data_IF_079031158528
#
_entry.id   IF_079031158528
#
_cell.length_a   1.000
_cell.length_b   1.000
_cell.length_c   1.000
_cell.angle_alpha   90.00
_cell.angle_beta   90.00
_cell.angle_gamma   90.00
#
_symmetry.space_group_name_H-M   'P 1'
#
loop_
_entity.id
_entity.type
_entity.pdbx_description
1 polymer ?
#
# COMPACT_ATOMS: atom_id res chain seq x y z
N UNK A 1 26.12 29.57 24.15
CA UNK A 1 25.54 28.57 23.50
C UNK A 1 24.23 28.77 22.99
N UNK A 2 24.67 28.83 21.43
CA UNK A 2 23.57 28.67 20.73
C UNK A 2 22.91 27.31 20.70
N UNK A 3 21.79 27.21 20.68
CA UNK A 3 21.29 25.90 20.23
C UNK A 3 21.51 25.59 18.68
N UNK A 4 21.91 24.33 18.42
CA UNK A 4 22.13 23.94 17.07
C UNK A 4 21.01 23.81 16.06
N UNK A 5 20.76 24.70 15.15
CA UNK A 5 19.95 24.99 14.08
C UNK A 5 19.88 23.99 13.47
N UNK A 6 18.28 23.49 13.86
CA UNK A 6 17.80 22.14 13.02
C UNK A 6 17.67 22.71 11.29
N UNK A 7 18.61 22.65 10.70
CA UNK A 7 18.82 22.91 9.17
C UNK A 7 19.61 21.59 8.72
N UNK A 8 18.42 20.34 9.01
CA UNK A 8 18.84 19.18 8.16
C UNK A 8 17.32 18.98 7.59
N UNK A 9 16.77 19.74 6.66
CA UNK A 9 15.80 19.37 6.11
C UNK A 9 15.97 18.25 5.05
N UNK A 10 15.65 17.57 5.48
CA UNK A 10 15.40 16.18 4.62
C UNK A 10 15.30 16.29 3.06
N UNK A 11 15.74 16.13 2.04
CA UNK A 11 15.45 16.52 0.18
C UNK A 11 14.05 16.44 0.10
N UNK A 12 13.67 17.40 -0.72
CA UNK A 12 11.76 17.64 -1.16
C UNK A 12 11.07 16.04 -1.15
N UNK A 13 10.71 15.80 -0.07
CA UNK A 13 9.32 14.63 0.30
C UNK A 13 8.29 14.76 -0.73
N UNK A 14 8.06 13.74 -2.21
CA UNK A 14 6.95 13.93 -2.53
C UNK A 14 5.47 13.74 -1.49
N UNK A 15 5.20 14.54 -1.96
CA UNK A 15 3.66 14.38 -0.97
C UNK A 15 2.90 12.80 -0.88
N UNK A 16 2.20 12.44 0.23
CA UNK A 16 1.61 11.17 0.28
C UNK A 16 0.79 10.79 -0.32
N UNK A 17 0.20 11.92 -1.35
CA UNK A 17 -0.61 12.13 -2.44
C UNK A 17 -0.76 12.14 -3.64
N UNK A 18 0.90 12.29 -4.10
CA UNK A 18 1.50 12.97 -5.27
C UNK A 18 0.70 11.93 -6.49
N UNK A 19 1.40 10.75 -6.56
CA UNK A 19 0.75 9.78 -7.36
C UNK A 19 -0.74 9.29 -7.81
N UNK A 20 -0.76 9.58 -8.90
CA UNK A 20 -2.03 8.77 -9.03
C UNK A 20 -2.00 7.48 -10.04
N UNK A 21 -0.75 7.20 -10.25
CA UNK A 21 -0.66 6.10 -10.72
C UNK A 21 0.72 5.23 -10.65
N UNK A 22 1.18 3.93 -10.92
CA UNK A 22 2.40 2.88 -10.93
C UNK A 22 2.14 2.15 -11.52
N UNK A 23 2.82 2.01 -11.94
CA UNK A 23 3.66 0.83 -13.19
C UNK A 23 4.44 0.06 -12.60
N UNK A 24 4.21 -1.43 -12.39
CA UNK A 24 5.34 -2.37 -11.79
C UNK A 24 5.91 -3.09 -12.30
N UNK A 25 6.30 -3.64 -12.98
CA UNK A 25 7.17 -4.18 -13.74
C UNK A 25 7.97 -5.43 -12.79
N UNK A 26 7.29 -6.64 -13.86
CA UNK A 26 7.62 -7.88 -12.94
C UNK A 26 6.98 -8.39 -11.98
N UNK A 27 5.50 -7.86 -11.58
CA UNK A 27 4.73 -8.48 -10.76
C UNK A 27 3.80 -9.51 -11.40
N UNK A 28 3.07 -9.21 -12.62
CA UNK A 28 2.19 -9.84 -13.89
C UNK A 28 2.90 -10.13 -15.30
N UNK A 29 2.37 -11.36 -15.04
CA UNK A 29 3.12 -11.73 -16.45
C UNK A 29 1.13 -12.27 -17.47
N UNK A 30 1.54 -12.36 -18.43
CA UNK A 30 0.83 -12.60 -19.40
C UNK A 30 0.46 -13.61 -20.69
N UNK A 31 0.36 -14.87 -20.39
CA UNK A 31 0.71 -16.44 -21.54
C UNK A 31 2.26 -16.17 -20.76
N UNK A 32 2.35 -16.74 -19.64
CA UNK A 32 3.84 -16.93 -19.38
C UNK A 32 4.60 -15.71 -19.53
N UNK A 33 4.67 -14.61 -20.20
CA UNK A 33 5.86 -13.48 -20.28
C UNK A 33 5.38 -12.37 -19.64
N UNK A 34 6.20 -11.60 -18.48
CA UNK A 34 6.12 -10.31 -18.07
C UNK A 34 6.00 -9.53 -18.36
N UNK A 35 4.79 -8.37 -18.07
CA UNK A 35 4.37 -7.33 -18.98
C UNK A 35 4.32 -6.21 -17.88
N UNK A 36 4.51 -5.17 -17.60
CA UNK A 36 4.55 -3.97 -16.79
C UNK A 36 2.71 -3.92 -16.97
N UNK A 37 2.69 -3.58 -15.46
CA UNK A 37 0.81 -3.41 -15.12
C UNK A 37 1.11 -1.68 -14.57
N UNK A 38 -0.10 -0.95 -14.68
CA UNK A 38 -0.26 0.21 -14.49
C UNK A 38 -1.40 -0.05 -13.24
N UNK A 39 -1.38 -0.28 -12.05
CA UNK A 39 -2.15 0.18 -10.67
C UNK A 39 -3.14 1.87 -10.76
N UNK A 40 -4.07 2.06 -10.65
CA UNK A 40 -4.95 3.48 -10.61
C UNK A 40 -4.81 3.50 -8.87
N UNK A 41 -3.98 4.74 -8.62
CA UNK A 41 -5.06 5.00 -7.19
C UNK A 41 -6.51 5.30 -6.49
N UNK A 42 -6.79 3.99 -5.58
CA UNK A 42 -7.98 4.18 -5.02
C UNK A 42 -8.06 4.61 -3.59
N UNK A 43 -9.39 5.70 -3.18
CA UNK A 43 -9.22 5.86 -1.82
C UNK A 43 -9.72 4.71 -0.70
N UNK A 44 -8.82 4.74 0.01
CA UNK A 44 -9.35 3.43 1.02
C UNK A 44 -10.65 3.82 0.97
N UNK A 45 -11.48 3.16 1.25
CA UNK A 45 -13.31 3.28 1.72
C UNK A 45 -13.20 2.85 3.40
N UNK A 46 -13.72 3.72 3.84
CA UNK A 46 -14.24 3.15 5.07
C UNK A 46 -14.94 1.93 5.59
N UNK A 47 -15.72 1.51 4.35
CA UNK A 47 -16.30 0.58 4.06
C UNK A 47 -15.91 -0.99 5.18
N UNK A 48 -16.62 -0.91 6.19
CA UNK A 48 -16.93 -2.22 6.99
C UNK A 48 -15.86 -2.46 7.95
N UNK A 49 -15.12 -1.51 7.92
CA UNK A 49 -13.57 -0.74 9.06
C UNK A 49 -14.73 -1.14 10.69
N UNK A 50 -16.17 -0.13 10.42
CA UNK A 50 -17.20 -0.18 11.87
C UNK A 50 -17.64 -1.83 11.84
N UNK A 51 -17.58 -2.78 11.46
CA UNK A 51 -17.82 -4.41 11.64
C UNK A 51 -16.47 -4.80 11.65
N UNK A 52 -15.87 -4.43 12.21
CA UNK A 52 -14.62 -4.73 12.65
C UNK A 52 -15.36 -5.40 14.14
N UNK A 53 -15.76 -6.84 14.17
CA UNK A 53 -16.11 -7.34 15.16
C UNK A 53 -15.21 -6.92 15.92
N UNK A 54 -14.21 -6.28 16.59
CA UNK A 54 -12.63 -6.27 17.47
C UNK A 54 -13.91 -6.64 19.14
N UNK A 55 -14.14 -7.88 19.38
CA UNK A 55 -14.34 -8.71 20.22
C UNK A 55 -13.29 -8.16 21.86
N UNK A 56 -12.18 -7.16 21.26
CA UNK A 56 -11.04 -6.37 22.45
C UNK A 56 -11.82 -5.21 22.28
N UNK A 57 -12.75 -4.46 21.78
CA UNK A 57 -13.50 -3.10 22.34
C UNK A 57 -14.72 -3.49 23.54
N UNK A 58 -14.41 -3.17 24.33
CA UNK A 58 -15.42 -3.57 25.17
C UNK A 58 -17.01 -2.21 25.22
N UNK A 59 -18.03 -3.14 25.50
CA UNK A 59 -19.37 -2.93 25.02
C UNK A 59 -19.25 -1.27 25.01
N UNK A 60 -18.62 -0.62 25.94
CA UNK A 60 -18.64 0.81 26.22
C UNK A 60 -18.34 1.64 24.70
N UNK A 61 -17.58 1.39 24.04
CA UNK A 61 -16.97 2.26 22.86
C UNK A 61 -17.98 2.10 21.72
N UNK A 62 -18.99 2.88 22.03
CA UNK A 62 -19.84 3.15 21.02
C UNK A 62 -19.66 4.15 20.14
N UNK A 63 -19.71 4.33 18.57
CA UNK A 63 -19.77 4.85 17.61
C UNK A 63 -19.80 6.67 17.77
N UNK A 64 -20.77 6.90 18.72
CA UNK A 64 -20.51 8.17 19.04
C UNK A 64 -19.90 8.73 20.09
N UNK A 65 -18.97 7.94 20.15
CA UNK A 65 -17.67 8.47 21.33
C UNK A 65 -16.32 8.74 20.50
N UNK A 66 -16.82 7.92 19.42
CA UNK A 66 -15.39 7.99 18.39
C UNK A 66 -14.85 9.42 18.03
N UNK A 67 -13.66 10.01 18.07
CA UNK A 67 -13.96 11.20 17.83
C UNK A 67 -13.57 11.63 15.86
N UNK A 68 -14.34 12.93 15.79
CA UNK A 68 -14.42 12.89 13.79
C UNK A 68 -12.69 12.52 13.75
N UNK A 69 -12.53 12.18 12.39
CA UNK A 69 -11.31 12.32 11.87
C UNK A 69 -11.19 13.66 11.46
N UNK A 70 -9.65 14.30 11.99
CA UNK A 70 -9.18 14.80 11.53
C UNK A 70 -8.80 15.79 10.38
N UNK A 71 -9.01 16.70 9.60
CA UNK A 71 -8.86 17.13 8.56
C UNK A 71 -7.21 16.77 7.55
N UNK A 72 -7.54 16.20 6.51
CA UNK A 72 -5.98 15.91 6.23
C UNK A 72 -5.47 17.32 5.87
N UNK A 73 -4.04 17.61 5.98
CA UNK A 73 -2.98 18.61 5.80
C UNK A 73 -2.33 18.11 4.96
N UNK A 74 -2.55 17.48 3.57
CA UNK A 74 -1.80 17.31 2.59
C UNK A 74 -2.55 17.77 1.65
N UNK A 75 -1.75 18.08 0.53
CA UNK A 75 -1.82 19.18 -0.44
C UNK A 75 -3.16 18.21 -1.66
N UNK A 76 -3.84 19.46 -2.38
CA UNK A 76 -4.20 18.54 -3.39
C UNK A 76 -4.14 17.46 -4.18
N UNK A 77 -4.43 16.09 -4.65
CA UNK A 77 -3.77 14.96 -4.88
C UNK A 77 -2.86 15.72 -5.97
N UNK A 78 -1.81 14.80 -6.52
CA UNK A 78 -1.24 14.83 -7.34
C UNK A 78 -1.38 14.31 -9.25
N UNK A 79 -0.77 14.39 -9.79
CA UNK A 79 -1.31 13.42 -11.30
C UNK A 79 -0.02 12.51 -11.55
N UNK A 80 1.25 12.31 -10.42
CA UNK A 80 2.64 12.08 -11.08
C UNK A 80 2.32 10.41 -11.05
N UNK A 81 3.41 9.50 -12.07
CA UNK A 81 3.25 8.36 -12.36
C UNK A 81 4.33 7.73 -11.93
N UNK A 82 4.37 6.49 -11.39
CA UNK A 82 5.55 6.07 -10.38
C UNK A 82 6.50 4.63 -11.79
N UNK A 83 7.55 4.51 -12.05
CA UNK A 83 7.48 3.47 -12.82
C UNK A 83 8.48 2.63 -11.89
N UNK A 84 8.32 1.72 -11.72
CA UNK A 84 9.45 0.54 -10.63
C UNK A 84 9.50 -0.46 -11.24
N UNK A 85 10.56 -1.06 -10.89
CA UNK A 85 10.85 -2.45 -11.28
C UNK A 85 9.92 -3.62 -9.61
N UNK A 86 9.81 -4.88 -9.74
CA UNK A 86 9.57 -5.24 -8.42
C UNK A 86 11.05 -6.25 -8.31
N UNK A 87 11.40 -6.06 -6.63
CA UNK A 87 12.35 -6.52 -6.35
C UNK A 87 12.08 -8.11 -5.49
N UNK A 88 13.08 -8.64 -5.29
CA UNK A 88 12.94 -10.05 -4.41
C UNK A 88 11.77 -9.96 -3.27
N UNK A 89 11.53 -11.11 -2.72
CA UNK A 89 10.15 -10.87 -1.65
C UNK A 89 11.06 -10.72 -0.63
N UNK A 90 10.89 -9.84 0.37
CA UNK A 90 11.37 -9.10 2.13
C UNK A 90 10.51 -9.42 3.21
N UNK A 91 9.22 -10.04 2.63
CA UNK A 91 8.32 -10.11 4.05
C UNK A 91 7.46 -10.69 3.10
N UNK A 92 6.89 -11.85 3.72
CA UNK A 92 5.72 -12.38 3.57
C UNK A 92 4.68 -13.06 4.52
N UNK A 93 3.51 -12.43 4.69
CA UNK A 93 2.71 -12.72 5.90
C UNK A 93 1.40 -13.28 5.40
N UNK A 94 0.39 -13.43 5.99
CA UNK A 94 -1.04 -13.67 5.85
C UNK A 94 -1.80 -13.27 4.87
N UNK A 95 -1.73 -11.60 4.44
CA UNK A 95 -2.15 -10.57 4.26
C UNK A 95 -1.68 -10.56 2.11
N UNK A 96 -0.43 -11.09 2.73
CA UNK A 96 0.16 -10.63 1.12
C UNK A 96 1.62 -10.93 1.43
N UNK A 97 2.56 -10.08 0.54
CA UNK A 97 4.05 -10.11 -0.13
C UNK A 97 4.49 -9.00 0.17
N UNK A 98 5.45 -8.49 0.75
CA UNK A 98 6.14 -7.65 0.85
C UNK A 98 7.82 -7.24 -0.21
N UNK A 99 7.60 -6.58 -1.27
CA UNK A 99 8.89 -6.48 -2.33
C UNK A 99 9.58 -5.12 -2.48
N UNK A 100 10.86 -4.78 -1.83
CA UNK A 100 11.11 -3.99 -2.27
C UNK A 100 11.11 -3.69 -4.10
N UNK A 101 11.21 -1.92 -4.39
CA UNK A 101 11.25 -1.35 -5.62
C UNK A 101 12.20 -0.72 -5.82
N UNK A 102 12.83 -1.06 -7.40
CA UNK A 102 13.18 0.13 -7.59
C UNK A 102 13.29 0.71 -9.19
N UNK A 103 13.61 1.92 -8.60
CA UNK A 103 12.77 3.44 -9.56
C UNK A 103 13.63 3.11 -10.91
N UNK A 104 12.96 3.21 -12.19
CA UNK A 104 13.83 2.98 -13.28
C UNK A 104 14.39 4.52 -13.15
N UNK A 105 14.44 5.80 -12.86
CA UNK A 105 14.90 6.85 -12.70
C UNK A 105 15.41 7.28 -11.87
N UNK A 106 16.70 7.93 -12.02
CA UNK A 106 17.52 7.95 -10.19
C UNK A 106 17.05 9.26 -9.85
N UNK A 107 15.55 9.33 -9.66
CA UNK A 107 14.75 10.19 -9.19
C UNK A 107 15.18 10.08 -7.54
N UNK A 108 15.95 11.37 -7.42
CA UNK A 108 16.68 11.46 -6.14
C UNK A 108 16.22 11.67 -4.91
N UNK A 109 14.87 11.77 -5.11
CA UNK A 109 13.90 12.52 -4.11
C UNK A 109 13.15 11.61 -3.64
N UNK A 110 12.88 10.46 -3.84
CA UNK A 110 11.95 9.77 -3.37
C UNK A 110 12.93 8.58 -2.21
N UNK A 111 12.71 8.14 -1.20
CA UNK A 111 13.32 7.43 -0.26
C UNK A 111 13.15 5.67 -0.58
N UNK A 112 14.10 4.94 -0.30
CA UNK A 112 13.56 3.65 -0.58
C UNK A 112 11.95 2.89 -0.49
N UNK A 113 11.50 3.00 -1.91
CA UNK A 113 10.31 2.18 -1.45
C UNK A 113 10.04 0.69 -1.44
N UNK A 114 8.68 0.05 -1.14
CA UNK A 114 8.46 -0.61 -1.11
C UNK A 114 6.78 -1.39 -1.60
N UNK A 115 6.43 -1.99 -2.17
CA UNK A 115 4.97 -2.57 -2.14
C UNK A 115 4.55 -3.58 -1.31
N UNK A 116 3.53 -3.75 -1.24
CA UNK A 116 3.22 -4.85 -0.24
C UNK A 116 1.44 -5.12 -1.15
N UNK A 117 1.93 -6.45 -1.84
CA UNK A 117 1.24 -7.05 -3.04
C UNK A 117 0.15 -7.52 -2.23
N UNK A 118 -1.24 -7.63 -2.25
CA UNK A 118 -2.49 -8.74 -1.70
C UNK A 118 -2.10 -9.97 -2.41
N UNK A 119 -2.74 -10.52 -1.65
CA UNK A 119 -3.25 -12.22 -2.15
C UNK A 119 -4.63 -11.96 -2.96
N UNK A 120 -5.13 -13.06 -3.74
CA UNK A 120 -6.33 -12.95 -4.42
C UNK A 120 -7.30 -12.94 -3.62
N UNK A 121 -7.99 -12.99 -2.48
CA UNK A 121 -8.79 -13.23 -1.29
C UNK A 121 -8.77 -12.02 -0.13
N UNK A 122 -7.48 -11.21 -0.42
CA UNK A 122 -6.71 -10.32 0.41
C UNK A 122 -6.90 -9.04 0.75
N UNK A 123 -7.48 -8.47 -0.17
CA UNK A 123 -7.89 -7.58 -0.95
C UNK A 123 -8.08 -6.45 0.06
N UNK A 124 -9.49 -6.81 0.78
CA UNK A 124 -9.85 -6.13 1.90
C UNK A 124 -8.92 -5.77 3.32
N UNK A 125 -8.21 -6.64 3.75
CA UNK A 125 -7.17 -6.51 4.55
C UNK A 125 -6.23 -5.68 4.16
N UNK A 126 -5.74 -4.97 3.00
CA UNK A 126 -4.81 -4.39 2.19
C UNK A 126 -5.52 -3.08 2.47
N UNK A 127 -6.89 -3.07 1.85
CA UNK A 127 -7.72 -1.55 1.43
C UNK A 127 -8.02 -1.27 3.46
N UNK A 128 -7.96 -2.33 4.50
CA UNK A 128 -8.10 -1.41 5.66
C UNK A 128 -6.68 -1.29 6.63
N UNK A 129 -5.38 -2.13 5.60
CA UNK A 129 -4.33 -1.05 5.96
C UNK A 129 -3.85 -0.33 5.08
N UNK A 130 -4.50 0.07 4.14
CA UNK A 130 -4.42 1.61 3.92
C UNK A 130 -5.06 2.74 4.31
N UNK A 131 -6.39 2.37 4.99
CA UNK A 131 -7.39 3.27 5.78
C UNK A 131 -6.53 3.62 6.93
N UNK A 132 -5.86 2.42 7.48
CA UNK A 132 -5.23 2.52 8.88
C UNK A 132 -3.92 3.76 8.79
N UNK A 133 -3.52 3.50 7.50
CA UNK A 133 -1.99 4.74 6.99
C UNK A 133 -2.70 6.28 7.04
N UNK A 134 -3.62 6.04 6.52
CA UNK A 134 -4.74 7.57 6.23
C UNK A 134 -4.81 8.20 7.43
N UNK A 135 -5.36 7.49 8.76
CA UNK A 135 -5.32 7.81 9.67
C UNK A 135 -4.46 8.22 10.17
N UNK A 136 -3.75 7.31 10.32
CA UNK A 136 -1.72 7.93 10.54
C UNK A 136 -1.05 9.09 9.91
N UNK A 137 -1.76 9.99 8.96
CA UNK A 137 -1.09 11.12 8.59
C UNK A 137 -0.19 11.67 9.29
N UNK A 138 -0.74 12.05 10.38
CA UNK A 138 0.57 13.11 11.00
C UNK A 138 2.12 12.35 11.45
N UNK A 139 1.71 10.89 11.96
CA UNK A 139 3.07 10.17 12.22
C UNK A 139 4.11 8.87 11.16
N UNK A 140 3.22 9.72 9.92
CA UNK A 140 3.75 8.61 9.26
C UNK A 140 5.46 9.70 8.89
N UNK A 141 6.24 9.02 8.69
CA UNK A 141 7.52 9.35 8.51
C UNK A 141 8.53 9.04 9.85
N UNK A 142 7.52 9.35 11.06
CA UNK A 142 8.36 8.98 12.10
C UNK A 142 8.19 8.10 13.22
N UNK A 143 6.66 7.65 13.39
CA UNK A 143 6.79 6.29 14.14
C UNK A 143 5.93 5.46 13.38
N UNK A 144 5.50 5.75 12.13
CA UNK A 144 5.30 4.70 11.10
C UNK A 144 5.41 4.71 9.52
N UNK A 145 5.89 3.60 8.61
CA UNK A 145 6.39 4.12 7.43
C UNK A 145 5.36 5.30 6.58
N UNK A 146 6.25 5.80 5.61
CA UNK A 146 5.57 6.81 4.59
C UNK A 146 4.36 5.59 3.38
N UNK A 147 2.93 5.76 3.35
CA UNK A 147 2.34 5.58 2.59
C UNK A 147 1.90 6.24 1.59
N UNK A 148 2.31 5.90 0.15
CA UNK A 148 2.09 6.79 -1.12
C UNK A 148 0.72 6.50 -1.58
N UNK A 149 -0.12 5.40 -0.92
CA UNK A 149 -1.59 5.00 -1.06
C UNK A 149 -1.56 3.45 -1.31
N UNK A 150 -2.72 3.41 -2.00
CA UNK A 150 -3.79 2.10 -2.56
C UNK A 150 -3.93 2.19 -3.67
N UNK A 151 -3.48 1.26 -4.55
CA UNK A 151 -2.98 1.17 -5.91
C UNK A 151 -4.05 -0.16 -6.41
N UNK A 152 -4.58 -0.23 -7.16
CA UNK A 152 -5.65 -1.16 -7.96
C UNK A 152 -5.13 -1.17 -8.86
N UNK A 153 -5.83 -2.30 -9.58
CA UNK A 153 -6.14 -3.28 -11.28
C UNK A 153 -6.42 -4.33 -11.57
N UNK A 154 -7.31 -4.14 -12.33
CA UNK A 154 -8.38 -5.57 -13.03
C UNK A 154 -7.67 -6.18 -13.13
N UNK A 155 -7.30 -7.28 -12.90
CA UNK A 155 -6.61 -8.77 -13.67
C UNK A 155 -8.03 -9.23 -14.65
N UNK A 156 -7.00 -9.21 -15.48
CA UNK A 156 -8.13 -9.63 -16.94
C UNK A 156 -7.54 -11.08 -17.07
N UNK A 157 -8.10 -11.59 -17.70
CA UNK A 157 -8.14 -13.30 -18.92
C UNK A 157 -6.84 -13.41 -18.90
N UNK A 158 -5.75 -14.45 -18.51
CA UNK A 158 -5.06 -15.10 -19.17
C UNK A 158 -3.66 -14.09 -18.39
N UNK A 159 -3.78 -12.89 -17.44
CA UNK A 159 -3.16 -12.81 -16.37
C UNK A 159 -2.68 -13.45 -15.30
N UNK A 160 -1.32 -13.45 -14.57
CA UNK A 160 -1.38 -14.00 -13.65
C UNK A 160 -0.21 -13.43 -12.97
N UNK A 161 -0.63 -13.35 -11.48
CA UNK A 161 0.01 -12.09 -10.31
C UNK A 161 1.11 -13.29 -9.83
N UNK A 162 2.69 -13.22 -10.10
CA UNK A 162 3.58 -13.90 -9.37
C UNK A 162 3.72 -13.94 -8.17
N UNK A 163 3.59 -13.12 -7.35
CA UNK A 163 2.99 -13.16 -6.12
C UNK A 163 1.88 -14.21 -5.31
N UNK A 164 1.31 -14.77 -6.10
CA UNK A 164 0.06 -15.41 -5.48
C UNK A 164 0.30 -17.17 -6.60
N UNK A 165 1.65 -17.35 -6.50
CA UNK A 165 2.03 -18.79 -7.13
C UNK A 165 2.53 -19.75 -6.05
N UNK A 166 3.07 -19.27 -4.54
CA UNK A 166 3.47 -19.55 -3.94
C UNK A 166 3.52 -20.98 -3.33
N UNK A 167 4.12 -21.68 -3.42
CA UNK A 167 3.52 -23.41 -3.59
C UNK A 167 3.05 -23.67 -2.07
N UNK A 168 3.22 -22.81 -1.01
CA UNK A 168 3.41 -23.28 0.37
C UNK A 168 1.74 -22.82 0.86
N UNK A 169 0.76 -21.82 0.08
CA UNK A 169 -0.74 -21.68 0.05
C UNK A 169 -1.49 -22.69 -1.01
N UNK A 170 -0.87 -22.77 -2.11
CA UNK A 170 -1.46 -23.61 -3.07
C UNK A 170 -2.31 -24.94 -2.62
N UNK A 171 -1.50 -25.52 -1.46
CA UNK A 171 -2.61 -26.41 -0.84
C UNK A 171 -3.92 -26.29 -0.25
N UNK A 172 -4.38 -24.56 -0.09
CA UNK A 172 -5.83 -24.70 0.22
C UNK A 172 -7.05 -24.94 -1.09
N UNK A 173 -6.17 -24.98 -2.09
CA UNK A 173 -6.75 -25.06 -3.33
C UNK A 173 -7.36 -26.66 -3.85
N UNK A 174 -8.12 -27.30 -3.07
CA UNK A 174 -8.72 -28.60 -3.43
C UNK A 174 -10.25 -27.56 -3.94
N UNK A 175 -10.46 -27.50 -5.43
CA UNK A 175 -11.92 -27.50 -5.61
C UNK A 175 -12.60 -29.11 -5.37
N UNK A 176 -13.17 -29.21 -4.46
CA UNK A 176 -13.82 -30.56 -4.24
C UNK A 176 -15.24 -30.43 -5.60
N UNK A 177 -15.16 -31.09 -6.38
CA UNK A 177 -16.17 -30.72 -7.37
C UNK A 177 -17.08 -30.26 -6.96
#
# INVERSE_FOLDING_TARGET
>A
MRPPSLTHLHPSTFPLNAFSTVTIHGLVEKNGQPIPQTFQRTMSSPGDVWEMEIDIFPEWVKSEHIPPRPPSKLPPPGNEHLSVMLGQTIGNGRVGTVHPLKLYTHETDLPPLVVKVSRYQSSESIEKEAWCYEELEQVQGIAVPRCYGLFQVRVEEGMEVLTWTDPRYVKRQKFDP
#
